data_IF_266542789662
#
_entry.id   IF_266542789662
#
_cell.length_a   1.000
_cell.length_b   1.000
_cell.length_c   1.000
_cell.angle_alpha   90.00
_cell.angle_beta   90.00
_cell.angle_gamma   90.00
#
_symmetry.space_group_name_H-M   'P 1'
#
loop_
_entity.id
_entity.type
_entity.pdbx_description
1 polymer ?
#
# COMPACT_ATOMS: atom_id res chain seq x y z
N UNK A 1 -8.80 6.47 -6.17
CA UNK A 1 -9.51 7.78 -5.60
C UNK A 1 -10.76 7.67 -5.10
N UNK A 2 -11.72 6.49 -5.56
CA UNK A 2 -13.23 6.41 -5.56
C UNK A 2 -13.16 5.98 -4.11
N UNK A 3 -12.14 5.27 -3.99
CA UNK A 3 -11.69 4.60 -2.71
C UNK A 3 -11.82 5.61 -1.54
N UNK A 4 -11.60 6.70 -1.44
CA UNK A 4 -10.98 7.52 -0.71
C UNK A 4 -11.74 8.40 -0.55
N UNK A 5 -12.77 8.84 -1.79
CA UNK A 5 -14.07 9.62 -1.63
C UNK A 5 -15.30 9.58 -1.39
N UNK A 6 -15.73 8.59 -1.69
CA UNK A 6 -16.73 7.47 -1.00
C UNK A 6 -16.56 6.71 0.53
N UNK A 7 -15.23 7.47 1.11
CA UNK A 7 -15.11 6.97 2.60
C UNK A 7 -14.98 5.61 2.83
N UNK A 8 -14.35 4.44 1.63
CA UNK A 8 -15.13 3.02 1.42
C UNK A 8 -14.58 2.51 2.43
N UNK A 9 -12.83 3.27 2.68
CA UNK A 9 -12.09 2.39 3.69
C UNK A 9 -11.97 2.57 5.04
N UNK A 10 -13.02 3.39 5.02
CA UNK A 10 -13.42 3.54 6.93
C UNK A 10 -14.32 2.13 7.55
N UNK A 11 -14.70 1.35 6.54
CA UNK A 11 -15.52 0.46 6.78
C UNK A 11 -14.43 -1.07 6.51
N UNK A 12 -13.54 -0.91 6.03
CA UNK A 12 -12.96 -1.99 6.04
C UNK A 12 -11.70 -2.38 7.37
N UNK A 13 -11.43 -4.05 7.51
CA UNK A 13 -11.44 -4.16 8.83
C UNK A 13 -9.62 -3.82 8.77
N UNK A 14 -8.92 -3.31 9.63
CA UNK A 14 -7.98 -1.91 9.50
C UNK A 14 -6.43 -3.69 10.18
N UNK A 15 -5.74 -3.76 8.91
CA UNK A 15 -4.03 -4.48 9.57
C UNK A 15 -4.96 -5.76 9.72
N UNK A 16 -5.14 -6.51 8.86
CA UNK A 16 -5.82 -7.41 8.44
C UNK A 16 -5.63 -7.79 7.33
N UNK A 17 -5.44 -9.10 6.82
CA UNK A 17 -5.38 -10.21 5.21
C UNK A 17 -6.72 -9.79 4.66
N UNK A 18 -7.85 -10.19 5.40
CA UNK A 18 -9.49 -9.82 4.92
C UNK A 18 -9.15 -8.52 4.21
N UNK A 19 -8.59 -7.12 5.69
CA UNK A 19 -9.30 -5.79 5.02
C UNK A 19 -8.18 -5.64 4.01
N UNK A 20 -6.84 -6.43 3.78
CA UNK A 20 -6.08 -6.24 2.06
C UNK A 20 -6.34 -6.57 1.24
N UNK A 21 -7.06 -7.87 1.36
CA UNK A 21 -8.05 -8.40 0.14
C UNK A 21 -8.84 -7.68 -0.13
N UNK A 22 -10.19 -6.89 0.42
CA UNK A 22 -10.67 -5.91 -0.24
C UNK A 22 -10.25 -5.10 -1.12
N UNK A 23 -9.17 -4.44 -0.29
CA UNK A 23 -8.46 -2.80 -1.15
C UNK A 23 -8.24 -3.80 -2.44
N UNK A 24 -7.27 -4.91 -2.37
CA UNK A 24 -6.94 -5.19 -3.57
C UNK A 24 -7.80 -5.88 -4.84
N UNK A 25 -9.00 -6.48 -3.91
CA UNK A 25 -10.33 -7.00 -5.04
C UNK A 25 -10.75 -5.51 -5.47
N UNK A 26 -10.96 -4.88 -4.82
CA UNK A 26 -11.47 -3.36 -5.21
C UNK A 26 -10.55 -2.30 -6.27
N UNK A 27 -9.25 -2.23 -6.35
CA UNK A 27 -8.67 -1.63 -6.94
C UNK A 27 -8.33 -2.73 -8.28
N UNK A 28 -8.49 -4.01 -8.55
CA UNK A 28 -8.20 -4.65 -9.36
C UNK A 28 -9.35 -6.12 -9.81
N UNK A 29 -10.34 -5.69 -9.48
CA UNK A 29 -11.57 -6.55 -9.69
C UNK A 29 -11.67 -6.57 -11.58
N UNK A 30 -11.98 -5.36 -11.93
CA UNK A 30 -11.95 -5.09 -14.05
C UNK A 30 -10.20 -5.30 -14.21
N UNK A 31 -9.36 -5.73 -13.75
CA UNK A 31 -7.94 -6.02 -14.46
C UNK A 31 -7.96 -7.63 -14.59
N UNK A 32 -8.04 -8.09 -13.31
CA UNK A 32 -7.22 -9.52 -12.65
C UNK A 32 -8.59 -10.34 -12.14
N UNK A 33 -8.90 -11.00 -12.70
CA UNK A 33 -9.76 -12.57 -12.01
C UNK A 33 -9.42 -13.48 -11.07
N UNK A 34 -7.32 -12.89 -10.47
CA UNK A 34 -7.60 -13.33 -9.31
C UNK A 34 -7.48 -11.95 -7.86
N UNK A 35 -8.39 -10.71 -8.41
CA UNK A 35 -8.72 -9.44 -7.67
C UNK A 35 -8.76 -10.51 -6.10
N UNK A 36 -8.39 -10.03 -5.17
CA UNK A 36 -8.86 -10.25 -3.79
C UNK A 36 -8.46 -11.48 -3.06
N UNK A 37 -7.54 -12.19 -4.17
CA UNK A 37 -7.41 -13.94 -3.45
C UNK A 37 -6.11 -13.89 -3.97
N UNK A 38 -5.75 -14.66 -2.52
CA UNK A 38 -4.77 -15.39 -2.35
C UNK A 38 -3.93 -16.37 -3.06
N UNK A 39 -2.65 -16.08 -3.19
CA UNK A 39 -2.15 -16.59 -4.61
C UNK A 39 -1.55 -18.74 -3.89
N UNK A 40 -1.52 -18.91 -5.17
CA UNK A 40 -1.31 -20.92 -4.70
C UNK A 40 0.24 -20.31 -5.17
N UNK A 41 1.02 -20.01 -6.42
CA UNK A 41 2.17 -19.76 -6.35
C UNK A 41 3.22 -19.40 -5.38
N UNK A 42 4.84 -19.91 -5.93
CA UNK A 42 5.69 -19.48 -5.56
C UNK A 42 6.19 -18.25 -6.39
N UNK A 43 6.45 -16.73 -5.40
CA UNK A 43 6.87 -15.85 -6.47
C UNK A 43 8.41 -15.21 -6.09
N UNK A 44 8.71 -14.47 -6.90
CA UNK A 44 10.24 -14.05 -6.82
C UNK A 44 9.92 -12.71 -7.82
N UNK A 45 10.76 -12.02 -7.13
CA UNK A 45 11.10 -10.44 -7.70
C UNK A 45 12.69 -9.51 -7.80
N UNK A 46 13.66 -10.08 -8.66
CA UNK A 46 14.68 -9.69 -8.67
C UNK A 46 15.37 -11.17 -7.80
N UNK A 47 16.72 -10.50 -7.03
CA UNK A 47 16.62 -11.93 -6.04
C UNK A 47 16.23 -12.18 -5.46
N UNK A 48 14.86 -11.30 -4.66
CA UNK A 48 13.81 -11.58 -3.33
C UNK A 48 13.05 -12.84 -3.89
N UNK A 49 13.03 -13.53 -2.76
CA UNK A 49 12.02 -15.07 -2.63
C UNK A 49 10.88 -14.41 -1.68
N UNK A 50 9.57 -14.15 -1.93
CA UNK A 50 8.88 -13.73 -1.27
C UNK A 50 7.98 -15.21 -0.34
N UNK A 51 7.17 -15.36 0.90
CA UNK A 51 7.54 -16.40 1.24
C UNK A 51 6.80 -17.61 0.57
N UNK A 52 7.16 -18.75 0.82
CA UNK A 52 6.54 -19.75 0.30
C UNK A 52 5.10 -20.68 0.24
N UNK A 53 4.47 -20.25 -0.80
CA UNK A 53 2.92 -20.53 -0.71
C UNK A 53 2.33 -21.39 0.19
N UNK A 54 2.88 -22.46 0.42
CA UNK A 54 2.73 -23.65 1.14
C UNK A 54 2.60 -23.09 2.79
N UNK A 55 3.12 -22.19 2.93
CA UNK A 55 3.15 -21.75 3.99
C UNK A 55 2.26 -20.01 4.46
N UNK A 56 1.82 -19.85 3.64
CA UNK A 56 1.45 -18.53 3.03
C UNK A 56 0.30 -18.06 4.27
N UNK A 57 -1.30 -19.35 4.02
CA UNK A 57 -2.10 -19.39 5.13
C UNK A 57 -1.50 -18.81 6.67
N UNK A 58 -0.33 -19.89 7.01
CA UNK A 58 -0.01 -19.61 8.10
C UNK A 58 0.34 -18.31 8.59
N UNK A 59 1.30 -17.65 7.31
CA UNK A 59 2.11 -16.35 7.41
C UNK A 59 1.06 -15.01 7.64
N UNK A 60 0.10 -15.49 6.98
CA UNK A 60 -0.39 -14.02 7.12
C UNK A 60 -1.91 -14.56 8.51
N UNK A 61 -2.10 -15.26 8.78
CA UNK A 61 -2.95 -15.58 10.36
C UNK A 61 -1.48 -15.23 11.34
N UNK A 62 -0.28 -15.25 11.24
CA UNK A 62 0.52 -14.62 12.19
C UNK A 62 0.29 -13.10 12.08
N UNK A 63 0.38 -12.77 10.67
CA UNK A 63 0.58 -11.23 10.67
C UNK A 63 -0.67 -10.35 11.23
N UNK A 64 -1.83 -10.98 11.29
CA UNK A 64 -2.95 -10.50 11.22
C UNK A 64 -3.11 -10.40 13.15
N UNK A 65 -2.50 -11.10 13.71
CA UNK A 65 -2.34 -11.27 15.28
C UNK A 65 -0.98 -10.17 15.71
N UNK A 66 -0.63 -9.56 14.99
CA UNK A 66 0.92 -8.93 15.28
C UNK A 66 -0.14 -7.36 15.64
N UNK A 67 0.61 -6.58 16.58
CA UNK A 67 0.10 -5.53 17.24
C UNK A 67 0.68 -3.96 15.95
N UNK A 68 -0.35 -3.57 16.30
CA UNK A 68 -0.34 -1.87 15.22
C UNK A 68 -0.92 -0.96 16.29
N UNK A 69 -0.47 -0.73 17.51
CA UNK A 69 -0.90 0.58 18.23
C UNK A 69 0.36 1.68 18.26
N UNK A 70 1.28 1.13 17.55
CA UNK A 70 2.54 2.35 17.18
C UNK A 70 3.21 2.46 16.03
N UNK A 71 3.73 3.65 15.56
CA UNK A 71 4.19 3.56 14.54
C UNK A 71 5.09 2.01 14.18
N UNK A 72 5.95 2.08 14.99
CA UNK A 72 7.11 0.85 14.85
C UNK A 72 6.48 -0.42 14.59
N UNK A 73 5.45 -0.70 16.02
CA UNK A 73 4.74 -2.04 15.24
C UNK A 73 3.43 -2.18 13.64
N UNK A 74 3.14 -1.04 13.49
CA UNK A 74 2.33 -0.79 12.03
C UNK A 74 3.78 -0.89 10.94
N UNK A 75 4.95 -0.91 10.92
CA UNK A 75 5.64 -0.56 9.76
C UNK A 75 6.23 -2.08 10.07
N UNK A 76 6.67 -2.69 10.94
CA UNK A 76 7.09 -4.15 11.28
C UNK A 76 6.02 -5.12 10.68
N UNK A 77 4.72 -4.62 10.90
CA UNK A 77 3.22 -5.22 10.43
C UNK A 77 3.34 -5.09 8.80
N UNK A 78 3.73 -3.96 8.57
CA UNK A 78 4.30 -4.06 6.68
C UNK A 78 5.02 -4.27 6.26
N UNK A 79 6.05 -4.86 6.71
CA UNK A 79 7.45 -5.41 6.76
C UNK A 79 6.81 -7.26 6.22
N UNK A 80 6.35 -7.39 7.37
CA UNK A 80 6.22 -8.73 7.29
C UNK A 80 5.00 -9.44 6.14
N UNK A 81 3.80 -8.06 5.78
CA UNK A 81 3.26 -8.34 4.83
C UNK A 81 4.03 -8.54 3.80
N UNK A 82 5.07 -7.45 3.25
CA UNK A 82 5.22 -7.32 2.23
C UNK A 82 6.55 -8.79 2.19
N UNK A 83 6.89 -9.17 2.96
CA UNK A 83 7.62 -10.88 2.92
C UNK A 83 6.49 -11.92 2.27
N UNK A 84 5.43 -11.85 2.64
CA UNK A 84 3.89 -12.57 2.39
C UNK A 84 3.68 -12.31 1.01
N UNK A 85 3.60 -11.26 0.89
CA UNK A 85 3.42 -11.09 -0.49
C UNK A 85 2.06 -11.95 -1.57
N UNK A 86 1.06 -11.60 -0.63
CA UNK A 86 -0.67 -12.87 -0.69
C UNK A 86 -0.66 -13.07 -1.81
N UNK A 87 -0.24 -11.38 -3.03
CA UNK A 87 -1.17 -11.70 -4.64
C UNK A 87 -0.15 -11.84 -5.31
N UNK A 88 -0.39 -12.20 -6.54
CA UNK A 88 0.11 -12.62 -8.04
C UNK A 88 0.29 -11.77 -8.11
N UNK A 89 0.00 -10.26 -8.17
CA UNK A 89 0.41 -8.78 -8.88
C UNK A 89 -0.51 -7.65 -8.14
N UNK A 90 0.01 -6.66 -8.22
CA UNK A 90 -0.41 -5.34 -7.36
C UNK A 90 0.05 -5.46 -5.98
N UNK A 91 0.09 -6.07 -5.19
CA UNK A 91 1.14 -5.94 -3.62
C UNK A 91 1.21 -4.80 -3.28
N UNK A 92 2.33 -4.15 -3.87
CA UNK A 92 2.98 -2.44 -3.26
C UNK A 92 1.73 -1.53 -3.71
N UNK A 93 0.93 -1.43 -4.49
CA UNK A 93 -0.37 -0.55 -4.55
C UNK A 93 -1.39 -0.55 -3.58
N UNK A 94 -1.84 -2.18 -3.05
CA UNK A 94 -2.55 -2.24 -2.05
C UNK A 94 -1.88 -2.43 -0.69
N UNK A 95 -0.89 -2.97 -0.17
CA UNK A 95 -0.35 -2.67 0.72
C UNK A 95 -0.09 -1.02 1.14
N UNK A 96 0.53 -0.15 0.39
CA UNK A 96 0.37 1.46 0.43
C UNK A 96 -0.65 1.30 0.98
N UNK A 97 -1.60 1.44 0.51
CA UNK A 97 -3.17 2.02 1.22
C UNK A 97 -3.50 1.29 2.47
N UNK A 98 -3.42 0.35 3.41
CA UNK A 98 -3.50 -0.81 3.83
C UNK A 98 -2.47 -0.18 4.72
N UNK A 99 -1.03 0.26 4.81
CA UNK A 99 -0.47 0.92 5.64
C UNK A 99 -1.06 2.27 5.96
N UNK A 100 -1.58 2.94 5.23
CA UNK A 100 -2.00 4.49 5.48
C UNK A 100 -2.95 4.03 6.56
N UNK A 101 -3.71 2.93 6.12
CA UNK A 101 -5.09 3.14 6.54
C UNK A 101 -5.22 2.74 8.53
N UNK A 102 -3.99 1.43 8.29
CA UNK A 102 -3.29 1.79 9.63
C UNK A 102 -2.83 2.75 10.60
N UNK A 103 -1.78 3.30 10.06
CA UNK A 103 -1.52 4.79 10.35
C UNK A 103 -2.47 5.59 10.69
N UNK A 104 -3.43 5.58 9.86
CA UNK A 104 -4.36 7.09 10.83
C UNK A 104 -4.95 6.71 11.58
N UNK A 105 -5.17 5.29 11.79
CA UNK A 105 -6.33 4.65 13.08
C UNK A 105 -5.24 4.63 14.00
N UNK A 106 -3.91 4.05 14.19
CA UNK A 106 -2.88 4.43 15.45
C UNK A 106 -2.53 5.41 15.67
N UNK A 107 -1.71 6.46 14.56
CA UNK A 107 -1.08 7.34 15.17
C UNK A 107 -1.97 9.20 14.33
N UNK A 108 -2.94 8.85 13.76
CA UNK A 108 -3.75 9.89 13.47
C UNK A 108 -2.93 10.65 12.31
N UNK A 109 -1.83 9.72 11.34
CA UNK A 109 -0.94 10.31 10.23
C UNK A 109 -1.34 9.37 9.07
N UNK A 110 -0.77 9.45 7.64
CA UNK A 110 -0.49 9.03 6.88
C UNK A 110 0.82 9.16 6.08
N UNK A 111 1.23 8.43 4.85
CA UNK A 111 2.35 9.15 4.46
C UNK A 111 2.02 9.85 3.29
N UNK A 112 3.19 10.52 3.29
CA UNK A 112 2.94 11.71 2.10
C UNK A 112 3.74 10.82 1.34
N UNK A 113 3.64 10.20 0.41
CA UNK A 113 4.29 9.27 -0.90
C UNK A 113 4.92 10.27 -1.93
N UNK A 114 4.48 11.53 -2.12
CA UNK A 114 5.39 12.38 -3.25
C UNK A 114 6.93 12.69 -2.11
N UNK A 115 6.55 12.82 -0.72
CA UNK A 115 8.38 12.76 -0.15
C UNK A 115 9.16 11.78 -0.13
N UNK A 116 8.99 10.79 -0.50
CA UNK A 116 9.52 9.01 -0.39
C UNK A 116 10.14 9.22 -1.99
N UNK A 117 11.45 9.25 -1.80
CA UNK A 117 12.24 8.63 -3.55
C UNK A 117 12.17 7.15 -3.66
N UNK A 118 11.82 6.85 -4.67
CA UNK A 118 11.45 5.32 -5.43
C UNK A 118 12.68 4.52 -5.26
N UNK A 119 13.64 4.88 -4.99
CA UNK A 119 15.09 4.15 -5.03
C UNK A 119 15.33 3.92 -4.03
N UNK A 120 15.30 5.00 -2.70
CA UNK A 120 15.67 4.66 -1.14
C UNK A 120 14.31 3.73 -0.83
N UNK A 121 12.93 4.17 -1.06
CA UNK A 121 12.25 2.78 -0.46
C UNK A 121 12.22 1.69 -0.97
N UNK A 122 12.76 1.25 -2.43
CA UNK A 122 12.71 0.03 -2.59
C UNK A 122 13.78 -0.61 -2.15
N UNK A 123 14.81 -0.17 -1.79
CA UNK A 123 16.40 -0.82 -1.30
C UNK A 123 15.79 -1.06 0.06
N UNK A 124 15.38 0.16 1.12
CA UNK A 124 14.90 -0.10 2.23
C UNK A 124 14.32 -0.93 2.47
N UNK A 125 12.91 -1.20 1.25
CA UNK A 125 11.94 -2.41 1.83
C UNK A 125 12.91 -3.83 1.24
N UNK A 126 13.94 -3.66 0.38
CA UNK A 126 14.75 -5.18 0.06
C UNK A 126 15.16 -5.22 1.27
N UNK A 127 16.08 -4.69 2.40
CA UNK A 127 16.92 -4.86 3.75
C UNK A 127 15.64 -4.81 4.87
N UNK A 128 14.47 -4.58 4.86
CA UNK A 128 13.62 -4.48 5.97
C UNK A 128 13.51 -5.78 6.41
N UNK A 129 13.42 -6.44 5.81
CA UNK A 129 13.24 -8.47 6.53
C UNK A 129 14.99 -8.61 7.78
N UNK A 130 15.85 -7.87 7.26
CA UNK A 130 17.01 -8.31 8.42
C UNK A 130 16.91 -7.04 9.21
N UNK A 131 17.12 -5.63 8.57
CA UNK A 131 16.95 -4.79 8.94
C UNK A 131 16.03 -3.68 9.08
N UNK A 132 14.92 -3.33 9.44
CA UNK A 132 14.08 -2.02 9.04
C UNK A 132 14.17 -0.43 9.27
N UNK A 133 14.97 -0.19 10.38
CA UNK A 133 15.62 0.87 10.93
C UNK A 133 15.42 2.03 9.25
N UNK A 134 15.89 1.53 8.10
CA UNK A 134 16.01 2.08 6.98
C UNK A 134 14.33 2.62 6.49
N UNK A 135 13.80 1.58 6.93
CA UNK A 135 12.46 1.88 6.12
C UNK A 135 11.46 2.71 7.10
N UNK A 136 11.44 2.40 8.40
CA UNK A 136 11.17 3.42 9.34
C UNK A 136 11.44 4.57 9.45
N UNK A 137 12.79 5.16 9.45
CA UNK A 137 13.10 6.06 9.09
C UNK A 137 12.99 7.04 8.05
N UNK A 138 11.92 6.64 6.40
CA UNK A 138 12.41 6.96 5.36
C UNK A 138 10.72 7.38 5.93
N UNK A 139 9.98 6.38 5.97
CA UNK A 139 8.00 6.78 6.31
C UNK A 139 7.91 7.70 7.59
N UNK A 140 8.78 7.66 8.39
CA UNK A 140 8.53 8.69 9.45
C UNK A 140 8.56 10.07 9.03
N UNK A 141 9.73 10.42 8.30
CA UNK A 141 10.27 11.47 7.70
C UNK A 141 8.80 12.04 6.88
N UNK A 142 8.40 11.18 6.34
CA UNK A 142 7.06 11.67 5.06
C UNK A 142 5.72 11.38 6.40
N UNK A 143 6.01 11.46 7.04
CA UNK A 143 4.32 11.09 7.82
C UNK A 143 3.70 12.91 7.70
N UNK A 144 2.12 12.53 7.59
CA UNK A 144 1.46 14.15 7.67
C UNK A 144 0.29 13.58 8.57
N UNK A 145 -0.17 14.65 9.21
CA UNK A 145 -1.30 14.54 9.82
C UNK A 145 -2.99 14.88 9.03
N UNK A 146 -2.47 15.24 7.69
CA UNK A 146 -3.35 15.60 6.77
C UNK A 146 -4.40 14.34 5.84
N UNK A 147 -4.44 13.49 6.97
CA UNK A 147 -5.11 12.13 6.58
C UNK A 147 -6.76 11.98 6.06
N UNK A 148 -7.15 12.99 5.45
CA UNK A 148 -8.21 13.09 4.91
C UNK A 148 -7.84 14.54 3.91
N UNK A 149 -6.93 14.82 3.73
CA UNK A 149 -6.96 15.63 2.42
C UNK A 149 -6.48 14.72 1.04
N UNK A 150 -7.64 15.46 -0.29
CA UNK A 150 -7.10 14.53 -1.69
C UNK A 150 -6.48 14.71 -2.13
N UNK A 151 -5.60 16.47 -1.99
CA UNK A 151 -3.87 16.17 -2.70
C UNK A 151 -3.24 15.25 -2.43
N UNK A 152 -2.61 14.86 -0.84
CA UNK A 152 -2.26 14.36 -0.28
C UNK A 152 -2.21 12.71 -0.63
N UNK A 153 -3.75 12.42 -1.13
CA UNK A 153 -4.18 11.27 -1.42
C UNK A 153 -3.68 10.71 -3.39
N UNK A 154 -4.27 11.77 -3.69
CA UNK A 154 -3.72 12.31 -5.14
C UNK A 154 -2.14 11.90 -5.68
N UNK A 155 -1.23 12.61 -4.65
CA UNK A 155 0.13 12.75 -4.92
C UNK A 155 0.32 10.98 -4.57
N UNK A 156 0.11 10.16 -3.34
CA UNK A 156 0.39 9.17 -3.40
C UNK A 156 -0.24 8.01 -4.61
N UNK A 157 -1.19 8.13 -5.24
CA UNK A 157 -1.66 7.42 -6.28
C UNK A 157 -0.45 7.45 -7.59
N UNK A 158 -0.21 8.96 -7.78
CA UNK A 158 0.87 8.94 -9.03
C UNK A 158 1.91 8.36 -8.49
N UNK A 159 2.44 8.71 -6.98
CA UNK A 159 3.33 7.75 -6.25
C UNK A 159 3.39 6.29 -6.76
N UNK A 160 2.76 5.51 -6.35
CA UNK A 160 2.09 4.43 -6.68
C UNK A 160 2.89 3.66 -8.22
N UNK A 161 1.99 4.26 -9.44
CA UNK A 161 2.29 4.55 -10.63
C UNK A 161 3.41 4.77 -10.99
N UNK A 162 4.40 5.94 -10.15
CA UNK A 162 5.81 5.55 -10.57
C UNK A 162 6.53 4.46 -9.78
N UNK A 163 6.36 4.08 -9.03
CA UNK A 163 6.84 2.61 -8.06
C UNK A 163 6.59 1.66 -9.53
N UNK A 164 5.37 0.73 -10.18
CA UNK A 164 5.27 0.20 -10.51
C UNK A 164 6.14 0.35 -12.33
N UNK A 165 6.57 1.74 -12.56
CA UNK A 165 7.34 1.79 -13.72
C UNK A 165 6.81 2.21 -14.60
N UNK A 166 5.02 2.94 -14.24
CA UNK A 166 4.03 3.90 -15.27
C UNK A 166 4.71 5.62 -14.48
N UNK A 167 5.27 6.26 -15.83
CA UNK A 167 5.29 7.53 -16.36
C UNK A 167 4.73 8.49 -16.88
N UNK A 168 3.48 8.17 -17.03
CA UNK A 168 2.83 8.88 -17.83
C UNK A 168 1.79 9.89 -17.32
N UNK A 169 1.24 10.00 -16.18
CA UNK A 169 -0.19 10.95 -15.99
C UNK A 169 0.20 11.08 -14.45
N UNK A 170 -0.04 12.31 -14.68
CA UNK A 170 -0.60 12.95 -13.27
C UNK A 170 -2.08 13.60 -13.26
N UNK A 171 -2.60 13.12 -11.98
CA UNK A 171 -4.00 12.90 -11.06
C UNK A 171 -4.02 14.01 -11.41
N UNK A 172 -3.48 15.31 -11.16
CA UNK A 172 -3.69 16.66 -11.08
C UNK A 172 -3.96 17.08 -12.52
N UNK A 173 -3.11 16.83 -13.70
CA UNK A 173 -3.76 17.09 -15.37
C UNK A 173 -4.73 16.54 -15.68
N UNK A 174 -5.24 15.05 -15.00
CA UNK A 174 -6.79 14.84 -15.44
C UNK A 174 -8.34 15.59 -14.72
N UNK A 175 -8.05 16.07 -13.19
CA UNK A 175 -8.99 17.29 -13.02
C UNK A 175 -9.23 18.19 -13.70
N UNK A 176 -8.30 19.23 -14.38
CA UNK A 176 -8.59 20.14 -15.06
C UNK A 176 -9.05 20.20 -16.73
N UNK A 177 -9.00 18.96 -17.05
CA UNK A 177 -9.28 18.69 -18.22
C UNK A 177 -10.71 18.23 -18.32
N UNK A 178 -11.68 17.27 -16.83
CA UNK A 178 -12.93 17.60 -16.51
C UNK A 178 -13.53 18.60 -16.49
N UNK A 179 -12.93 19.25 -16.12
CA UNK A 179 -13.82 21.07 -15.90
C UNK A 179 -13.78 22.06 -17.00
N UNK A 180 -13.07 21.35 -18.33
CA UNK A 180 -13.19 22.60 -19.56
C UNK A 180 -14.17 21.82 -20.28
N UNK A 181 -14.49 21.12 -20.39
CA UNK A 181 -15.87 20.42 -21.49
C UNK A 181 -17.11 20.72 -21.03
N UNK A 182 -17.45 20.79 -20.08
CA UNK A 182 -19.05 21.15 -19.17
C UNK A 182 -19.19 22.87 -19.39
N UNK A 183 -18.57 23.73 -20.57
CA UNK A 183 -19.08 25.19 -20.83
C UNK A 183 -18.73 24.91 -22.31
N UNK A 184 -19.97 24.20 -22.98
CA UNK A 184 -20.28 24.34 -24.34
C UNK A 184 -21.79 24.40 -24.71
#
# INVERSE_FOLDING_TARGET
>A
LELFERGLLDGLETGTFAGLSQIHAYLFQDVYDFAGRMRRENISKGGFRFAPSLYLEEALAAIDHMPQTTFDEVVEKYVEMNVAHPFREGNGRSMRIWLDQMLKRSCGAVVDWSLVDKEDYLLAMERSPVKDVEIKALLKEALTDQVDDRQVYMKGIDASYRYEGYSTYSMEGLSENSSSQLSV
#
